data_IF_894895207210
#
_entry.id   IF_894895207210
#
_cell.length_a   1.000
_cell.length_b   1.000
_cell.length_c   1.000
_cell.angle_alpha   90.00
_cell.angle_beta   90.00
_cell.angle_gamma   90.00
#
_symmetry.space_group_name_H-M   'P 1'
#
loop_
_entity.id
_entity.type
_entity.pdbx_description
1 polymer ?
#
# COMPACT_ATOMS: atom_id res chain seq x y z
N UNK A 1 -18.95 35.94 -1.51
CA UNK A 1 -17.99 35.05 -1.55
C UNK A 1 -17.89 33.57 -1.11
N UNK A 2 -19.33 32.77 -1.47
CA UNK A 2 -19.06 31.44 -0.20
C UNK A 2 -19.78 30.45 -1.25
N UNK A 3 -19.39 30.30 -2.62
CA UNK A 3 -19.95 28.91 -2.95
C UNK A 3 -19.10 27.91 -3.83
N UNK A 4 -17.65 27.77 -3.00
CA UNK A 4 -16.98 26.95 -4.13
C UNK A 4 -16.37 25.86 -2.95
N UNK A 5 -17.24 25.35 -2.22
CA UNK A 5 -16.59 24.13 -1.10
C UNK A 5 -17.55 23.29 -1.02
N UNK A 6 -18.94 23.31 -1.97
CA UNK A 6 -19.67 22.09 -1.80
C UNK A 6 -19.24 20.90 -2.63
N UNK A 7 -18.88 20.79 -3.40
CA UNK A 7 -18.75 19.89 -3.99
C UNK A 7 -17.89 18.77 -3.81
N UNK A 8 -16.54 18.97 -2.89
CA UNK A 8 -15.55 17.53 -2.00
C UNK A 8 -16.30 17.10 -1.33
N UNK A 9 -17.05 17.99 -0.80
CA UNK A 9 -17.64 17.30 0.87
C UNK A 9 -18.58 16.12 0.24
N UNK A 10 -19.63 16.52 -0.73
CA UNK A 10 -20.35 15.53 -1.69
C UNK A 10 -19.33 14.00 -2.09
N UNK A 11 -18.51 14.45 -2.46
CA UNK A 11 -17.36 13.35 -3.38
C UNK A 11 -17.57 12.12 -2.18
N UNK A 12 -16.97 12.54 -1.21
CA UNK A 12 -16.84 11.69 -0.09
C UNK A 12 -17.48 11.46 1.02
N UNK A 13 -18.70 11.77 0.86
CA UNK A 13 -20.18 11.10 1.39
C UNK A 13 -20.42 9.57 0.36
N UNK A 14 -20.20 9.35 -1.07
CA UNK A 14 -20.22 8.49 -2.03
C UNK A 14 -19.51 7.38 -1.62
N UNK A 15 -18.32 7.61 -1.19
CA UNK A 15 -17.54 6.74 -0.61
C UNK A 15 -18.04 6.06 0.60
N UNK A 16 -18.79 7.28 1.08
CA UNK A 16 -19.26 6.04 2.48
C UNK A 16 -20.84 5.69 2.47
N UNK A 17 -21.43 5.89 1.47
CA UNK A 17 -22.70 5.75 1.30
C UNK A 17 -23.15 4.29 0.36
N UNK A 18 -24.16 3.55 0.59
CA UNK A 18 -23.90 1.86 0.48
C UNK A 18 -24.45 2.20 -0.99
N UNK A 19 -24.82 2.69 -1.80
CA UNK A 19 -25.56 2.60 -3.39
C UNK A 19 -25.07 3.72 -4.57
N UNK A 20 -24.02 3.36 -4.77
CA UNK A 20 -23.79 3.51 -6.70
C UNK A 20 -23.75 2.05 -6.99
N UNK A 21 -24.90 1.12 -7.28
CA UNK A 21 -24.63 0.70 -8.02
C UNK A 21 -24.14 1.04 -9.62
N UNK A 22 -22.87 1.13 -9.87
CA UNK A 22 -21.83 1.07 -11.15
C UNK A 22 -22.25 -0.56 -11.03
N UNK A 23 -23.15 -0.88 -12.32
CA UNK A 23 -23.15 -2.57 -12.65
C UNK A 23 -21.66 -2.84 -12.74
N UNK A 24 -21.16 -4.09 -12.17
CA UNK A 24 -20.15 -4.14 -12.04
C UNK A 24 -19.64 -4.97 -13.90
N UNK A 25 -18.81 -4.26 -14.33
CA UNK A 25 -18.63 -5.52 -15.88
C UNK A 25 -18.78 -6.44 -15.24
N UNK A 26 -19.64 -7.35 -15.85
CA UNK A 26 -19.40 -8.79 -15.65
C UNK A 26 -18.18 -9.32 -15.49
N UNK A 27 -18.47 -10.35 -14.19
CA UNK A 27 -17.83 -11.00 -13.43
C UNK A 27 -16.75 -11.92 -14.32
N UNK A 28 -16.82 -12.40 -15.20
CA UNK A 28 -16.46 -13.60 -15.98
C UNK A 28 -15.22 -13.13 -17.24
N UNK A 29 -15.74 -11.88 -17.70
CA UNK A 29 -14.78 -11.60 -19.11
C UNK A 29 -13.31 -11.15 -18.70
N UNK A 30 -13.16 -10.75 -17.30
CA UNK A 30 -11.35 -10.00 -16.72
C UNK A 30 -10.88 -11.06 -16.74
N UNK A 31 -11.08 -12.06 -15.95
CA UNK A 31 -10.11 -13.11 -15.73
C UNK A 31 -9.05 -14.05 -16.71
N UNK A 32 -10.14 -14.02 -18.30
CA UNK A 32 -9.62 -14.94 -19.57
C UNK A 32 -8.73 -13.91 -19.83
N UNK A 33 -8.55 -12.76 -19.33
CA UNK A 33 -7.49 -11.41 -20.24
C UNK A 33 -6.17 -11.44 -19.05
N UNK A 34 -5.28 -11.20 -20.30
CA UNK A 34 -4.24 -11.02 -19.40
C UNK A 34 -4.03 -9.57 -19.94
N UNK A 35 -3.16 -7.99 -18.59
CA UNK A 35 -3.01 -7.32 -18.24
C UNK A 35 -2.35 -7.02 -19.61
N UNK A 36 -2.37 -5.89 -20.37
CA UNK A 36 -1.68 -5.14 -21.31
C UNK A 36 -0.47 -4.20 -20.89
N UNK A 37 0.66 -4.71 -20.87
CA UNK A 37 1.53 -3.59 -20.28
C UNK A 37 1.90 -2.92 -21.72
N UNK A 38 2.57 -2.33 -21.41
CA UNK A 38 2.69 -0.83 -20.81
C UNK A 38 1.21 -0.10 -20.61
N UNK A 39 0.18 -0.31 -21.46
CA UNK A 39 -0.61 0.64 -21.70
C UNK A 39 -1.73 0.34 -20.31
N UNK A 40 -1.50 -0.60 -19.34
CA UNK A 40 -1.89 -0.52 -18.15
C UNK A 40 -1.59 -0.04 -17.01
N UNK A 41 -0.58 0.85 -17.06
CA UNK A 41 0.21 2.05 -16.42
C UNK A 41 -0.52 2.82 -16.31
N UNK A 42 -1.55 3.37 -17.32
CA UNK A 42 -1.79 4.95 -17.91
C UNK A 42 -3.09 5.09 -16.78
N UNK A 43 -3.87 5.97 -16.40
CA UNK A 43 -5.01 6.25 -16.04
C UNK A 43 -5.88 5.48 -16.76
N UNK A 44 -7.17 5.57 -15.87
CA UNK A 44 -7.67 4.38 -16.46
C UNK A 44 -9.07 5.35 -16.06
N UNK A 45 -9.92 6.55 -17.31
CA UNK A 45 -10.64 7.66 -16.62
C UNK A 45 -11.97 7.04 -16.04
N UNK A 46 -12.05 5.83 -16.80
CA UNK A 46 -13.55 5.51 -16.28
C UNK A 46 -13.65 4.71 -14.84
N UNK A 47 -12.46 4.76 -14.08
CA UNK A 47 -12.62 3.66 -12.85
C UNK A 47 -12.65 4.84 -11.55
N UNK A 48 -13.30 4.32 -10.60
CA UNK A 48 -13.96 4.74 -9.54
C UNK A 48 -12.91 5.14 -8.66
N UNK A 49 -11.15 4.09 -8.86
CA UNK A 49 -10.42 4.39 -7.71
C UNK A 49 -9.71 3.37 -8.48
N UNK A 50 -8.07 4.08 -8.38
CA UNK A 50 -7.06 3.26 -8.79
C UNK A 50 -5.43 3.76 -8.26
N UNK A 51 -4.59 2.98 -8.04
CA UNK A 51 -3.21 3.83 -7.50
C UNK A 51 -2.11 3.32 -8.24
N UNK A 52 -0.65 4.23 -7.50
CA UNK A 52 0.14 3.77 -8.11
C UNK A 52 1.30 4.43 -6.94
N UNK A 53 1.57 2.84 -6.30
CA UNK A 53 1.81 3.03 -4.79
C UNK A 53 3.06 2.49 -4.89
N UNK A 54 4.69 3.37 -4.34
CA UNK A 54 5.50 2.78 -3.56
C UNK A 54 5.81 2.25 -2.27
N UNK A 55 6.76 1.80 -2.37
CA UNK A 55 6.86 1.58 -0.78
C UNK A 55 8.81 0.77 -0.62
N UNK A 56 9.22 1.03 0.16
CA UNK A 56 10.44 0.35 0.56
C UNK A 56 11.75 0.92 1.47
N UNK A 57 12.92 0.56 1.52
CA UNK A 57 14.04 0.84 2.48
C UNK A 57 14.95 1.91 1.37
N UNK A 58 15.38 2.97 2.25
CA UNK A 58 16.67 3.95 1.08
C UNK A 58 17.56 3.93 2.62
N UNK A 59 18.67 4.51 2.20
CA UNK A 59 19.75 4.35 2.81
C UNK A 59 20.54 5.70 2.55
N UNK A 60 20.94 6.20 3.48
CA UNK A 60 21.84 7.36 3.60
C UNK A 60 23.07 6.86 2.26
N UNK A 61 23.51 7.12 1.83
CA UNK A 61 24.50 7.08 1.24
C UNK A 61 25.72 7.88 1.89
N UNK A 62 26.02 8.66 2.57
CA UNK A 62 27.11 9.21 3.27
C UNK A 62 27.49 9.19 4.94
N UNK A 63 26.20 8.99 5.63
CA UNK A 63 25.75 8.61 7.18
C UNK A 63 25.61 6.81 6.93
N UNK A 64 24.84 6.23 6.31
CA UNK A 64 24.28 4.58 6.27
C UNK A 64 23.02 4.66 7.09
N UNK A 65 22.64 6.08 7.35
CA UNK A 65 21.14 5.85 8.16
C UNK A 65 20.20 5.03 7.18
N UNK A 66 19.20 4.25 7.43
CA UNK A 66 17.93 3.80 6.84
C UNK A 66 16.96 4.73 7.33
N UNK A 67 15.77 4.67 6.20
CA UNK A 67 14.81 5.34 6.05
C UNK A 67 13.66 3.99 5.52
N UNK A 68 12.29 4.14 5.68
CA UNK A 68 11.37 3.74 5.28
C UNK A 68 10.50 5.07 4.64
N UNK A 69 10.22 4.58 3.45
CA UNK A 69 9.47 5.66 2.28
C UNK A 69 7.94 4.47 2.13
N UNK A 70 7.02 5.80 2.24
CA UNK A 70 6.00 5.07 1.37
C UNK A 70 5.13 6.32 0.29
N UNK A 71 4.85 5.88 -1.06
CA UNK A 71 4.57 7.31 -1.55
C UNK A 71 3.51 6.84 -2.74
N UNK A 72 2.52 7.48 -2.59
CA UNK A 72 1.21 7.02 -3.75
C UNK A 72 0.78 8.03 -4.24
N UNK A 73 0.49 7.98 -5.29
CA UNK A 73 -0.73 8.94 -6.15
C UNK A 73 -2.01 8.05 -6.51
N UNK A 74 -3.24 8.27 -5.56
CA UNK A 74 -4.66 7.84 -6.06
C UNK A 74 -5.51 9.07 -7.15
N UNK A 75 -5.94 7.73 -7.90
CA UNK A 75 -6.75 8.50 -8.69
C UNK A 75 -8.19 8.42 -8.62
N UNK A 76 -9.01 9.29 -8.11
CA UNK A 76 -10.84 8.90 -7.91
C UNK A 76 -11.50 9.75 -9.20
N UNK A 77 -12.72 8.68 -9.28
CA UNK A 77 -13.58 9.22 -10.20
C UNK A 77 -15.13 8.36 -9.98
N UNK A 78 -15.95 8.35 -8.73
CA UNK A 78 -17.01 7.88 -8.44
C UNK A 78 -17.99 8.02 -9.46
N UNK A 79 -18.08 9.52 -10.29
CA UNK A 79 -18.95 9.89 -10.79
C UNK A 79 -19.03 9.32 -12.20
N UNK A 80 -17.66 8.92 -12.62
CA UNK A 80 -17.43 9.13 -14.30
C UNK A 80 -17.26 10.41 -14.97
N UNK A 81 -17.63 11.85 -14.13
CA UNK A 81 -17.35 12.52 -14.81
C UNK A 81 -16.23 13.80 -14.41
N UNK A 82 -15.64 13.50 -13.23
CA UNK A 82 -14.49 14.33 -12.58
C UNK A 82 -13.45 13.34 -11.86
N UNK A 83 -12.40 13.72 -12.31
CA UNK A 83 -11.06 13.05 -11.62
C UNK A 83 -10.82 14.25 -11.12
N UNK A 84 -9.97 13.35 -9.88
CA UNK A 84 -9.33 13.57 -8.82
C UNK A 84 -8.06 12.80 -8.30
N UNK A 85 -7.36 13.66 -7.61
CA UNK A 85 -6.28 13.31 -7.29
C UNK A 85 -5.86 13.14 -6.11
N UNK A 86 -5.12 12.40 -5.16
CA UNK A 86 -4.57 12.13 -4.12
C UNK A 86 -3.35 12.15 -4.35
N UNK A 87 -2.19 12.93 -3.22
CA UNK A 87 -0.41 12.01 -2.70
C UNK A 87 -0.86 12.13 -1.76
N UNK A 88 0.08 10.80 -1.25
CA UNK A 88 0.48 10.40 0.05
C UNK A 88 1.60 10.22 0.53
N UNK A 89 2.52 10.64 1.07
CA UNK A 89 4.07 10.52 1.23
C UNK A 89 4.04 10.02 2.95
N UNK A 90 4.90 9.13 3.36
CA UNK A 90 5.41 9.13 4.42
C UNK A 90 6.79 8.81 4.80
N UNK A 91 7.27 8.87 6.22
CA UNK A 91 8.80 8.60 5.60
C UNK A 91 9.13 8.11 7.23
N UNK A 92 9.76 7.07 7.35
CA UNK A 92 10.12 6.52 8.63
C UNK A 92 11.23 6.40 9.14
N UNK A 93 11.83 7.34 10.09
CA UNK A 93 13.14 7.46 10.74
C UNK A 93 13.85 6.70 12.02
N UNK A 94 13.86 5.41 11.63
CA UNK A 94 14.19 4.44 13.09
C UNK A 94 15.19 5.19 13.94
N UNK A 95 16.08 6.10 13.48
CA UNK A 95 17.05 6.62 13.90
C UNK A 95 17.10 7.81 14.75
N UNK A 96 15.99 7.90 14.55
CA UNK A 96 15.04 9.34 15.07
C UNK A 96 13.96 9.20 15.77
N UNK A 97 13.19 7.55 15.69
CA UNK A 97 12.20 7.19 15.82
C UNK A 97 11.18 8.21 15.50
N UNK A 98 11.28 8.26 14.39
CA UNK A 98 9.99 9.11 13.82
C UNK A 98 9.36 9.10 12.60
N UNK A 99 8.16 9.26 12.90
CA UNK A 99 7.20 8.97 11.16
C UNK A 99 6.79 10.31 10.93
N UNK A 100 7.00 10.46 9.86
CA UNK A 100 6.21 12.05 8.89
C UNK A 100 5.39 11.48 8.34
N UNK A 101 4.30 12.03 7.77
CA UNK A 101 3.56 11.81 6.49
C UNK A 101 3.00 13.21 6.25
N UNK A 102 2.60 12.97 5.31
CA UNK A 102 1.76 14.23 4.31
C UNK A 102 0.58 13.63 3.41
N UNK A 103 -0.20 14.78 3.11
CA UNK A 103 -1.55 13.81 2.03
C UNK A 103 -1.43 15.36 1.07
N UNK A 104 -2.14 15.25 0.28
CA UNK A 104 -2.53 16.57 -0.75
C UNK A 104 -3.69 15.81 -1.80
N UNK A 105 -4.65 16.72 -1.46
CA UNK A 105 -5.81 16.40 -2.32
C UNK A 105 -5.65 17.60 -3.49
N UNK A 106 -5.96 17.05 -5.02
CA UNK A 106 -6.34 18.16 -6.07
C UNK A 106 -7.74 18.79 -5.62
N UNK A 107 -8.29 19.65 -6.25
CA UNK A 107 -9.33 19.96 -6.70
C UNK A 107 -10.06 19.19 -7.61
N UNK A 108 -11.44 19.57 -7.80
CA UNK A 108 -11.70 18.92 -9.18
C UNK A 108 -10.86 19.68 -10.27
N UNK A 109 -10.82 18.12 -10.95
CA UNK A 109 -9.92 18.29 -12.52
C UNK A 109 -10.56 18.16 -13.48
N UNK A 110 -10.15 18.63 -14.67
CA UNK A 110 -10.30 18.29 -15.62
C UNK A 110 -10.09 16.63 -15.77
N UNK A 111 -10.41 15.88 -16.86
CA UNK A 111 -10.42 14.59 -17.27
C UNK A 111 -8.81 14.70 -16.95
N UNK A 112 -8.06 13.55 -16.20
CA UNK A 112 -6.87 13.36 -16.50
C UNK A 112 -6.19 12.48 -18.19
N UNK A 113 -5.47 12.79 -18.75
CA UNK A 113 -4.91 12.25 -19.76
C UNK A 113 -4.26 10.18 -19.73
N UNK A 114 -5.30 9.99 -20.51
CA UNK A 114 -5.22 8.22 -20.20
C UNK A 114 -3.84 8.16 -21.51
N UNK A 115 -2.58 8.82 -20.92
CA UNK A 115 -1.49 8.80 -21.92
C UNK A 115 -0.08 8.11 -21.04
N UNK A 116 0.56 7.44 -22.01
CA UNK A 116 1.82 7.03 -21.26
C UNK A 116 3.02 8.20 -22.21
N UNK A 117 3.82 8.64 -20.97
CA UNK A 117 4.61 8.32 -19.86
C UNK A 117 3.63 8.97 -19.15
N UNK A 118 3.26 8.55 -17.74
CA UNK A 118 2.67 8.98 -16.96
C UNK A 118 3.46 10.50 -16.22
N UNK A 119 2.36 11.39 -16.16
CA UNK A 119 2.53 12.67 -16.27
C UNK A 119 1.83 12.91 -14.87
N UNK A 120 1.57 12.32 -13.38
CA UNK A 120 0.51 12.99 -12.10
C UNK A 120 1.40 14.04 -11.58
N UNK A 121 0.68 14.86 -11.92
CA UNK A 121 1.21 16.23 -10.84
C UNK A 121 0.03 17.01 -9.64
N UNK A 122 0.51 17.01 -8.43
CA UNK A 122 -0.49 17.78 -7.53
C UNK A 122 0.56 19.28 -7.73
N UNK A 123 0.30 20.50 -7.26
CA UNK A 123 0.71 21.56 -7.13
C UNK A 123 0.24 22.45 -5.83
N UNK A 124 0.88 23.40 -5.31
CA UNK A 124 0.25 24.35 -4.17
C UNK A 124 1.24 25.53 -4.19
N UNK A 125 0.97 26.48 -4.47
CA UNK A 125 2.35 27.15 -4.15
C UNK A 125 3.15 26.96 -4.37
N UNK A 126 4.62 26.91 -3.79
CA UNK A 126 6.06 26.56 -4.14
C UNK A 126 5.97 24.69 -4.13
N UNK A 127 5.00 24.03 -3.92
CA UNK A 127 5.24 22.64 -3.15
C UNK A 127 4.69 22.19 -4.66
N UNK A 128 5.41 21.02 -4.76
CA UNK A 128 4.85 20.18 -6.36
C UNK A 128 5.35 18.54 -5.38
N UNK A 129 3.89 17.67 -6.30
CA UNK A 129 4.37 16.37 -6.07
C UNK A 129 4.19 15.87 -7.10
N UNK A 130 4.80 15.12 -7.51
CA UNK A 130 5.00 14.43 -9.10
C UNK A 130 4.91 13.06 -9.58
N UNK A 131 4.59 12.07 -10.27
CA UNK A 131 4.90 10.87 -10.59
C UNK A 131 4.98 10.80 -12.08
N UNK A 132 6.30 10.88 -12.71
CA UNK A 132 6.37 10.92 -14.32
C UNK A 132 7.17 9.43 -14.41
N UNK A 133 6.88 9.14 -15.71
CA UNK A 133 7.50 8.09 -16.10
C UNK A 133 6.85 6.89 -16.68
N UNK A 134 7.38 5.65 -16.55
CA UNK A 134 6.56 4.62 -17.03
C UNK A 134 7.89 2.99 -16.82
N UNK A 135 7.42 1.79 -17.55
CA UNK A 135 7.73 0.81 -17.00
C UNK A 135 9.00 0.60 -16.06
N UNK A 136 8.74 1.36 -14.81
CA UNK A 136 9.09 0.95 -13.42
C UNK A 136 10.75 2.20 -13.39
N UNK A 137 10.60 3.15 -14.57
CA UNK A 137 11.55 4.39 -14.65
C UNK A 137 10.73 5.37 -14.26
N UNK A 138 10.95 5.58 -13.24
CA UNK A 138 9.66 6.56 -12.88
C UNK A 138 10.78 7.81 -11.86
N UNK A 139 10.51 8.87 -11.76
CA UNK A 139 10.77 10.26 -10.91
C UNK A 139 9.53 10.16 -9.90
N UNK A 140 10.00 10.11 -8.96
CA UNK A 140 9.07 10.72 -7.53
C UNK A 140 9.73 12.13 -7.31
N UNK A 141 8.50 13.14 -7.23
CA UNK A 141 8.81 14.03 -6.07
C UNK A 141 7.26 14.73 -5.33
N UNK A 142 8.27 14.85 -4.50
CA UNK A 142 7.26 15.28 -3.11
C UNK A 142 7.72 16.28 -1.82
N UNK A 143 7.29 17.64 -2.12
CA UNK A 143 7.15 18.44 -1.15
C UNK A 143 6.16 18.37 0.11
N UNK A 144 6.63 18.14 1.33
CA UNK A 144 5.84 17.87 2.48
C UNK A 144 5.49 19.12 3.04
N UNK A 145 3.91 19.65 2.78
CA UNK A 145 3.45 20.87 3.04
C UNK A 145 3.24 20.77 4.80
N UNK A 146 3.19 19.96 5.38
CA UNK A 146 2.64 20.02 6.92
C UNK A 146 4.10 19.95 7.92
N UNK A 147 5.05 19.26 7.44
CA UNK A 147 6.84 19.36 7.49
C UNK A 147 7.36 20.38 6.39
N UNK A 148 7.58 21.54 6.59
CA UNK A 148 8.17 22.23 5.90
C UNK A 148 9.96 21.96 6.09
N UNK A 149 10.51 21.98 5.23
CA UNK A 149 12.10 20.89 4.94
C UNK A 149 12.34 19.35 4.95
N UNK A 150 10.56 19.04 4.82
CA UNK A 150 10.91 17.53 4.33
C UNK A 150 10.06 17.11 2.76
N UNK A 151 10.86 16.35 2.42
CA UNK A 151 10.80 16.42 0.80
C UNK A 151 11.82 15.01 0.08
N UNK A 152 10.90 14.81 -1.07
CA UNK A 152 11.84 13.71 -1.93
C UNK A 152 11.85 13.96 -3.21
N UNK A 153 13.14 13.70 -3.75
CA UNK A 153 13.21 13.71 -5.25
C UNK A 153 14.12 12.55 -5.68
N UNK A 154 13.24 11.34 -6.05
CA UNK A 154 13.89 10.16 -6.50
C UNK A 154 13.65 9.55 -7.80
N UNK A 155 14.40 8.69 -8.47
CA UNK A 155 14.34 8.15 -9.49
C UNK A 155 14.25 6.51 -9.58
N UNK A 156 13.80 6.13 -10.42
CA UNK A 156 13.80 4.01 -10.16
C UNK A 156 14.11 3.74 -11.50
N UNK A 157 14.48 2.31 -11.66
CA UNK A 157 15.31 1.94 -12.53
C UNK A 157 14.74 0.17 -11.90
N UNK A 158 13.53 -0.88 -12.82
CA UNK A 158 12.96 -2.26 -12.73
C UNK A 158 14.63 -2.88 -12.68
N UNK A 159 14.87 -3.62 -11.53
CA UNK A 159 15.84 -4.94 -11.29
C UNK A 159 15.45 -6.17 -11.55
N UNK A 160 14.17 -6.29 -11.53
CA UNK A 160 13.56 -7.65 -11.80
C UNK A 160 12.57 -7.07 -12.76
N UNK A 161 11.61 -8.21 -13.06
CA UNK A 161 10.58 -7.90 -14.27
C UNK A 161 9.47 -8.04 -13.72
N UNK A 162 8.31 -7.58 -14.70
CA UNK A 162 7.07 -7.12 -13.84
C UNK A 162 6.42 -8.50 -13.57
N UNK A 163 5.77 -8.19 -12.10
CA UNK A 163 4.99 -9.86 -11.65
C UNK A 163 3.22 -9.11 -11.54
N UNK A 164 2.85 -10.08 -12.14
CA UNK A 164 1.70 -10.14 -13.03
C UNK A 164 0.68 -11.23 -11.13
N UNK A 165 -0.09 -10.20 -10.79
CA UNK A 165 -0.92 -11.07 -9.62
C UNK A 165 -2.19 -11.80 -10.32
N UNK A 166 -2.43 -12.74 -9.52
CA UNK A 166 -3.72 -13.87 -10.02
C UNK A 166 -3.24 -14.52 -11.41
N UNK A 167 -2.12 -14.41 -11.49
CA UNK A 167 -1.41 -15.18 -13.00
C UNK A 167 -1.65 -14.12 -14.12
N UNK A 168 -2.21 -13.59 -14.87
CA UNK A 168 -2.69 -12.87 -15.62
C UNK A 168 -2.75 -11.17 -15.03
N UNK A 169 -2.33 -10.72 -14.10
CA UNK A 169 -2.77 -9.12 -14.04
C UNK A 169 -3.56 -9.24 -13.36
N UNK A 170 -4.48 -9.51 -13.45
CA UNK A 170 -6.14 -9.02 -12.91
C UNK A 170 -6.27 -10.29 -11.33
N UNK A 171 -6.34 -9.83 -10.49
CA UNK A 171 -6.71 -10.29 -9.03
C UNK A 171 -8.07 -10.27 -8.35
N UNK A 172 -8.54 -11.62 -8.00
CA UNK A 172 -9.78 -11.91 -7.57
C UNK A 172 -9.74 -12.14 -6.14
N UNK A 173 -10.64 -11.35 -5.12
CA UNK A 173 -10.90 -11.11 -4.10
C UNK A 173 -12.64 -11.71 -3.73
N UNK A 174 -12.57 -12.72 -4.81
CA UNK A 174 -13.81 -13.54 -4.33
C UNK A 174 -14.83 -12.51 -4.75
N UNK A 175 -15.77 -12.31 -3.95
CA UNK A 175 -17.15 -11.52 -3.63
C UNK A 175 -17.09 -10.40 -3.29
N UNK A 176 -15.75 -10.32 -2.80
CA UNK A 176 -15.66 -8.45 -2.36
C UNK A 176 -15.64 -7.79 -4.09
N UNK A 177 -14.45 -8.18 -4.61
CA UNK A 177 -14.04 -7.27 -6.07
C UNK A 177 -13.17 -8.05 -6.74
N UNK A 178 -12.83 -7.76 -7.94
CA UNK A 178 -11.44 -7.85 -8.43
C UNK A 178 -10.59 -6.63 -9.10
N UNK A 179 -9.58 -6.70 -9.19
CA UNK A 179 -8.61 -5.30 -9.39
C UNK A 179 -7.80 -6.05 -10.73
N UNK A 180 -7.58 -5.11 -11.37
CA UNK A 180 -6.25 -5.06 -12.10
C UNK A 180 -5.04 -4.74 -11.38
N UNK A 181 -3.60 -5.65 -10.82
CA UNK A 181 -3.01 -5.53 -10.16
C UNK A 181 -1.73 -6.39 -10.85
N UNK A 182 -0.72 -5.31 -10.86
CA UNK A 182 0.71 -6.34 -10.97
C UNK A 182 1.71 -5.15 -9.83
N UNK A 183 2.48 -5.31 -10.05
CA UNK A 183 3.54 -5.22 -9.14
C UNK A 183 5.50 -5.12 -10.01
N UNK A 184 6.11 -4.09 -10.06
CA UNK A 184 7.53 -4.28 -9.88
C UNK A 184 8.00 -4.58 -8.70
N UNK A 185 8.97 -5.69 -8.24
CA UNK A 185 8.96 -6.07 -6.72
C UNK A 185 10.32 -5.46 -6.64
N UNK A 186 11.06 -4.87 -7.14
CA UNK A 186 12.63 -4.26 -6.83
C UNK A 186 12.54 -3.56 -7.80
N UNK A 187 12.41 -2.60 -7.20
CA UNK A 187 12.81 -0.98 -8.44
C UNK A 187 14.21 -0.64 -7.27
N UNK A 188 15.39 -0.60 -7.98
CA UNK A 188 16.45 0.40 -7.23
C UNK A 188 16.16 1.98 -7.53
N UNK A 189 16.50 2.72 -6.12
CA UNK A 189 15.78 4.10 -6.35
C UNK A 189 17.08 4.99 -6.10
N UNK A 190 17.12 5.96 -6.74
CA UNK A 190 18.56 7.16 -6.22
C UNK A 190 17.73 8.14 -6.53
N UNK A 191 18.50 9.50 -5.52
CA UNK A 191 18.62 10.44 -5.51
C UNK A 191 18.13 10.83 -4.09
N UNK A 192 17.69 12.13 -3.93
CA UNK A 192 17.76 12.61 -2.16
C UNK A 192 16.34 12.22 -1.60
N UNK A 193 16.40 12.78 -0.04
CA UNK A 193 15.29 12.86 0.52
C UNK A 193 15.64 14.52 1.18
N UNK A 194 15.14 15.25 1.49
CA UNK A 194 15.47 16.77 2.19
C UNK A 194 14.54 16.46 3.89
N UNK A 195 15.39 16.21 4.95
CA UNK A 195 15.19 16.63 6.30
C UNK A 195 15.64 17.56 7.02
N UNK A 196 14.42 18.35 7.25
CA UNK A 196 15.05 19.64 8.24
C UNK A 196 15.80 20.68 7.34
N UNK A 197 15.20 20.94 5.55
CA UNK A 197 15.91 21.51 4.45
C UNK A 197 17.08 21.05 4.32
N UNK A 198 17.89 19.91 4.89
CA UNK A 198 18.87 19.62 4.26
C UNK A 198 18.61 18.50 3.23
N UNK A 199 19.20 18.66 2.06
CA UNK A 199 19.41 17.53 1.08
C UNK A 199 20.66 16.15 1.41
N UNK A 200 20.06 15.18 1.37
CA UNK A 200 20.69 13.79 1.91
C UNK A 200 20.76 12.97 0.59
N UNK A 201 21.54 12.53 -0.32
CA UNK A 201 22.04 11.53 -1.23
C UNK A 201 21.52 9.56 -0.38
N UNK A 202 20.16 9.63 -1.17
CA UNK A 202 19.90 8.11 -0.98
C UNK A 202 19.88 7.15 -2.04
N UNK A 203 20.09 6.18 -1.62
CA UNK A 203 19.97 4.86 -2.36
C UNK A 203 19.13 3.39 -1.44
N UNK A 204 18.66 2.81 -2.50
CA UNK A 204 17.52 1.72 -1.78
C UNK A 204 16.90 0.97 -2.61
N UNK A 205 16.15 0.09 -2.44
CA UNK A 205 15.35 -0.89 -3.16
C UNK A 205 13.73 -0.07 -2.61
N UNK A 206 12.89 -0.08 -3.77
CA UNK A 206 11.18 0.25 -3.70
C UNK A 206 10.38 -1.09 -4.34
N UNK A 207 9.46 -1.47 -3.90
CA UNK A 207 7.89 -2.74 -4.22
C UNK A 207 7.26 -1.15 -5.02
N UNK A 208 7.00 -1.48 -6.10
CA UNK A 208 5.76 -0.95 -7.20
C UNK A 208 4.39 -1.69 -7.21
N UNK A 209 3.47 -0.92 -6.77
CA UNK A 209 2.29 -1.85 -6.84
C UNK A 209 1.71 -0.84 -7.91
N UNK A 210 0.66 -1.27 -8.70
CA UNK A 210 0.04 -0.67 -9.46
C UNK A 210 -1.56 -1.31 -9.94
N UNK A 211 -2.82 -0.72 -9.16
CA UNK A 211 -3.93 -1.31 -8.98
C UNK A 211 -5.05 -0.39 -10.02
N UNK A 212 -6.02 -1.12 -10.37
CA UNK A 212 -7.25 -0.58 -10.79
C UNK A 212 -8.45 -1.14 -10.73
N UNK A 213 -9.45 -0.70 -10.73
CA UNK A 213 -10.70 -1.08 -10.68
C UNK A 213 -11.15 -1.35 -9.44
N UNK A 214 -10.35 -0.48 -8.28
CA UNK A 214 -10.14 -1.00 -6.79
C UNK A 214 -11.42 -0.78 -5.87
N UNK A 215 -12.39 0.06 -6.64
CA UNK A 215 -13.37 0.59 -5.83
C UNK A 215 -14.69 0.17 -4.67
N UNK A 216 -14.70 -1.23 -5.10
CA UNK A 216 -15.32 -1.92 -4.50
C UNK A 216 -14.30 -2.66 -3.16
N UNK A 217 -12.49 -2.26 -3.37
CA UNK A 217 -12.18 -2.88 -2.11
C UNK A 217 -12.28 -1.98 -1.07
N UNK A 218 -12.12 -0.35 -0.91
CA UNK A 218 -11.97 0.27 -0.48
C UNK A 218 -13.47 0.85 0.40
N UNK A 219 -14.18 -0.06 0.75
CA UNK A 219 -15.54 0.00 1.09
C UNK A 219 -15.29 -0.04 2.53
N UNK A 220 -16.02 0.86 3.57
CA UNK A 220 -16.05 0.72 4.66
C UNK A 220 -15.99 -0.14 5.66
N UNK A 221 -16.89 -1.78 5.24
CA UNK A 221 -16.88 -2.89 5.41
C UNK A 221 -15.30 -3.66 5.74
N UNK A 222 -15.01 -3.29 4.68
CA UNK A 222 -13.72 -4.00 4.30
C UNK A 222 -12.27 -3.61 5.06
N UNK A 223 -11.60 -4.69 5.06
CA UNK A 223 -10.35 -3.92 5.47
C UNK A 223 -9.37 -5.22 5.15
N UNK A 224 -7.74 -4.91 4.63
CA UNK A 224 -6.69 -5.73 4.65
C UNK A 224 -6.01 -5.62 5.49
N UNK A 225 -4.87 -6.53 5.21
CA UNK A 225 -3.56 -6.28 5.94
C UNK A 225 -2.66 -6.70 4.29
N UNK A 226 -1.80 -5.96 3.75
CA UNK A 226 -1.17 -6.53 2.81
C UNK A 226 0.75 -6.30 3.18
N UNK A 227 1.24 -7.15 2.52
CA UNK A 227 3.35 -7.43 2.78
C UNK A 227 3.68 -7.41 1.50
N UNK A 228 4.83 -6.62 1.18
CA UNK A 228 6.07 -6.91 0.45
C UNK A 228 6.77 -7.16 1.36
N UNK A 229 7.66 -8.07 0.44
CA UNK A 229 8.83 -9.09 1.06
C UNK A 229 9.86 -9.22 0.46
N UNK A 230 11.04 -8.48 0.54
CA UNK A 230 12.10 -8.72 -0.33
C UNK A 230 13.52 -9.58 0.57
N UNK A 231 14.25 -10.47 -0.09
CA UNK A 231 14.11 -11.35 0.42
C UNK A 231 15.98 -10.80 0.17
N UNK A 232 16.50 -10.90 1.06
CA UNK A 232 18.74 -10.20 0.36
C UNK A 232 19.09 -11.49 -0.68
N UNK A 233 18.97 -12.76 0.05
CA UNK A 233 19.58 -13.84 -0.23
C UNK A 233 19.20 -15.05 0.24
N UNK A 234 18.34 -15.68 -0.67
CA UNK A 234 18.47 -15.64 -2.27
C UNK A 234 17.61 -14.26 -2.74
N UNK A 235 17.66 -14.14 -3.36
CA UNK A 235 16.78 -12.71 -4.04
C UNK A 235 15.30 -13.24 -4.75
N UNK A 236 14.56 -13.20 -3.58
CA UNK A 236 12.85 -13.39 -3.89
C UNK A 236 12.15 -12.74 -3.43
N UNK A 237 11.15 -12.67 -3.75
CA UNK A 237 9.99 -11.41 -3.17
C UNK A 237 8.46 -12.72 -3.01
N UNK A 238 8.11 -12.42 -1.66
CA UNK A 238 6.58 -12.13 -1.54
C UNK A 238 5.96 -10.92 -1.68
N UNK A 239 4.27 -11.35 -1.95
CA UNK A 239 3.31 -10.20 -2.33
C UNK A 239 2.27 -11.45 -1.08
N UNK A 240 1.95 -10.90 -0.18
CA UNK A 240 0.79 -11.75 1.10
C UNK A 240 0.04 -10.68 1.04
N UNK A 241 -1.32 -10.55 1.07
CA UNK A 241 -2.31 -10.00 1.38
C UNK A 241 -3.64 -10.81 1.91
N UNK A 242 -4.05 -10.25 2.52
CA UNK A 242 -5.49 -10.62 3.33
C UNK A 242 -6.16 -9.65 3.57
N UNK A 243 -7.72 -9.92 2.97
CA UNK A 243 -9.00 -8.95 2.42
C UNK A 243 -10.25 -9.19 3.65
N UNK A 244 -10.44 -9.02 4.56
CA UNK A 244 -11.83 -9.08 5.40
C UNK A 244 -12.79 -8.34 5.11
N UNK A 245 -14.23 -8.63 5.50
CA UNK A 245 -15.56 -7.97 5.47
C UNK A 245 -15.81 -7.86 7.47
N UNK A 246 -15.92 -7.02 7.90
CA UNK A 246 -16.16 -6.53 8.97
C UNK A 246 -17.02 -7.01 9.59
N UNK A 247 -18.46 -7.08 8.60
CA UNK A 247 -19.72 -7.13 9.07
C UNK A 247 -20.12 -8.75 8.82
N UNK A 248 -19.46 -9.13 8.05
CA UNK A 248 -19.69 -10.95 7.64
C UNK A 248 -18.76 -11.97 8.00
N UNK A 249 -17.43 -10.97 8.62
CA UNK A 249 -16.17 -11.87 9.17
C UNK A 249 -15.95 -12.53 8.22
N UNK A 250 -16.11 -12.34 6.71
CA UNK A 250 -15.77 -13.46 5.96
C UNK A 250 -14.33 -12.69 5.71
N UNK A 251 -13.57 -13.56 5.01
CA UNK A 251 -11.72 -13.27 4.96
C UNK A 251 -11.49 -14.09 4.11
N UNK A 252 -10.14 -13.40 3.27
CA UNK A 252 -9.86 -14.04 1.90
C UNK A 252 -8.39 -14.07 1.87
N UNK A 253 -7.36 -14.83 1.62
CA UNK A 253 -6.12 -14.77 1.46
C UNK A 253 -5.49 -14.98 -0.03
N UNK A 254 -4.64 -14.10 -0.23
CA UNK A 254 -3.81 -14.29 -1.59
C UNK A 254 -2.32 -13.71 -1.47
N UNK A 255 -1.45 -14.07 -2.80
CA UNK A 255 -0.50 -13.67 -2.68
C UNK A 255 0.52 -14.06 -4.06
N UNK A 256 1.59 -13.51 -4.44
CA UNK A 256 2.57 -14.35 -5.36
C UNK A 256 3.73 -14.06 -4.92
N UNK A 257 4.35 -15.19 -5.30
CA UNK A 257 5.87 -15.51 -5.33
C UNK A 257 6.79 -15.23 -5.94
N UNK A 258 8.02 -14.43 -6.37
CA UNK A 258 8.24 -14.22 -7.79
C UNK A 258 9.93 -15.00 -7.40
N UNK A 259 11.11 -16.02 -7.71
CA UNK A 259 12.20 -17.05 -7.62
C UNK A 259 13.06 -15.91 -7.96
N UNK A 260 14.42 -16.56 -7.89
CA UNK A 260 15.31 -15.58 -8.25
C UNK A 260 15.80 -16.33 -9.78
N UNK A 261 14.85 -16.80 -10.51
CA UNK A 261 14.88 -17.23 -12.06
C UNK A 261 13.60 -16.17 -12.69
N UNK A 262 12.71 -15.45 -11.81
CA UNK A 262 12.03 -14.40 -12.01
C UNK A 262 10.67 -15.33 -12.46
N UNK A 263 10.90 -16.43 -12.15
CA UNK A 263 9.05 -17.34 -12.13
C UNK A 263 8.17 -17.22 -11.11
N UNK A 264 7.20 -16.62 -11.79
CA UNK A 264 5.93 -16.11 -11.04
C UNK A 264 5.05 -17.15 -10.71
N UNK A 265 4.70 -17.11 -8.85
CA UNK A 265 3.80 -17.99 -8.56
C UNK A 265 2.63 -17.59 -8.07
N UNK A 266 1.64 -17.64 -8.30
CA UNK A 266 0.30 -17.34 -7.54
C UNK A 266 0.11 -18.19 -6.23
N UNK A 267 -0.24 -17.26 -5.00
CA UNK A 267 0.11 -18.02 -3.62
C UNK A 267 -1.93 -17.60 -3.58
N UNK A 268 -2.75 -19.13 -3.04
CA UNK A 268 -3.74 -18.43 -2.36
C UNK A 268 -3.61 -19.16 -0.87
N UNK A 269 -5.15 -18.60 -0.55
CA UNK A 269 -5.56 -18.47 1.07
C UNK A 269 -4.56 -19.82 1.52
N UNK A 270 -4.72 -20.71 1.42
CA UNK A 270 -3.90 -22.29 1.92
C UNK A 270 -2.70 -22.23 1.48
N UNK A 271 -2.04 -21.43 0.69
CA UNK A 271 -0.49 -21.65 0.76
C UNK A 271 0.35 -21.26 1.54
N UNK A 272 -0.34 -19.86 2.54
CA UNK A 272 0.69 -19.56 3.12
C UNK A 272 -0.55 -19.69 4.84
N UNK A 273 0.14 -19.18 5.26
CA UNK A 273 0.17 -18.52 7.04
C UNK A 273 0.59 -17.77 7.57
N UNK A 274 -0.59 -16.53 8.00
CA UNK A 274 -0.07 -15.30 8.53
C UNK A 274 -0.76 -15.21 10.48
N UNK A 275 0.29 -15.54 11.20
CA UNK A 275 0.34 -15.40 12.75
C UNK A 275 0.70 -13.96 12.99
N UNK A 276 -0.05 -13.71 13.30
CA UNK A 276 0.07 -12.00 14.38
C UNK A 276 0.51 -12.75 15.44
N UNK A 277 1.82 -12.20 16.03
CA UNK A 277 2.99 -12.54 17.22
C UNK A 277 2.18 -11.62 18.39
N UNK A 278 2.37 -10.35 18.10
CA UNK A 278 2.54 -9.08 19.01
C UNK A 278 1.67 -8.36 18.47
N UNK A 279 1.06 -7.32 19.16
CA UNK A 279 -0.33 -6.32 19.23
C UNK A 279 0.17 -5.12 19.65
N UNK A 280 0.44 -3.68 18.81
CA UNK A 280 -0.19 -1.96 19.35
C UNK A 280 -1.18 -1.59 19.21
N UNK A 281 -1.03 -0.58 20.24
CA UNK A 281 -2.34 0.13 20.73
C UNK A 281 -1.69 1.62 19.92
N UNK A 282 -2.42 2.35 19.16
CA UNK A 282 -2.08 3.54 18.92
C UNK A 282 -2.31 4.46 20.03
N UNK A 283 -1.45 4.98 19.76
CA UNK A 283 -2.09 6.28 20.91
C UNK A 283 -2.61 7.71 20.77
N UNK A 284 -2.43 7.85 19.02
CA UNK A 284 -3.26 8.81 18.72
C UNK A 284 -4.63 8.41 18.44
N UNK A 285 -5.11 7.27 17.74
CA UNK A 285 -6.45 7.12 17.42
C UNK A 285 -7.18 5.69 18.80
N UNK A 286 -6.29 4.97 19.56
CA UNK A 286 -6.71 3.86 20.20
C UNK A 286 -6.89 2.76 19.23
N UNK A 287 -6.98 2.43 18.00
CA UNK A 287 -7.09 1.49 17.55
C UNK A 287 -5.16 0.75 17.80
N UNK A 288 -6.10 -1.07 17.59
CA UNK A 288 -5.07 -1.66 17.79
C UNK A 288 -4.75 -2.46 16.59
N UNK A 289 -3.39 -2.45 16.17
CA UNK A 289 -2.68 -3.39 14.53
C UNK A 289 -1.76 -3.89 15.17
N UNK A 290 -1.97 -5.15 14.63
CA UNK A 290 -0.50 -6.16 14.86
C UNK A 290 0.46 -5.50 14.49
N UNK A 291 1.49 -5.72 15.08
CA UNK A 291 2.71 -5.37 15.20
C UNK A 291 3.91 -6.46 15.40
N UNK A 292 3.66 -7.59 15.21
CA UNK A 292 4.98 -8.55 14.28
C UNK A 292 3.54 -9.96 14.14
N UNK A 293 4.76 -10.67 13.40
CA UNK A 293 3.93 -11.77 12.21
C UNK A 293 4.73 -12.57 12.59
N UNK A 294 4.77 -13.86 12.26
CA UNK A 294 4.98 -15.13 11.48
C UNK A 294 4.66 -15.68 10.05
N UNK A 295 4.87 -15.35 9.28
CA UNK A 295 5.32 -15.87 7.68
C UNK A 295 5.67 -17.13 7.45
N UNK A 296 4.55 -18.03 7.21
CA UNK A 296 5.35 -19.69 6.59
C UNK A 296 4.52 -19.15 5.20
N UNK A 297 5.55 -20.17 4.34
CA UNK A 297 4.66 -20.99 2.78
C UNK A 297 5.90 -21.95 2.81
N UNK A 298 4.84 -22.94 3.23
CA UNK A 298 5.67 -24.34 3.17
C UNK A 298 5.82 -24.84 1.84
N UNK A 299 5.41 -24.70 0.90
CA UNK A 299 5.67 -25.42 -0.64
C UNK A 299 6.41 -24.71 -0.95
N UNK A 300 7.19 -23.60 -0.17
CA UNK A 300 8.53 -22.60 -0.58
C UNK A 300 9.45 -22.59 -0.02
N UNK A 301 9.28 -23.61 1.39
CA UNK A 301 9.99 -23.63 2.25
C UNK A 301 10.20 -22.24 3.00
N UNK A 302 9.77 -21.37 3.02
CA UNK A 302 9.43 -20.30 4.25
C UNK A 302 8.63 -20.32 5.61
N UNK A 303 9.98 -20.04 6.35
CA UNK A 303 9.55 -19.63 7.59
C UNK A 303 9.99 -18.37 8.59
N UNK A 304 9.32 -16.46 7.90
CA UNK A 304 9.91 -16.03 8.27
C UNK A 304 8.86 -14.71 9.42
N UNK A 305 9.97 -14.18 10.30
CA UNK A 305 9.46 -12.91 11.07
C UNK A 305 9.40 -11.76 9.92
N UNK A 306 8.26 -11.26 10.22
CA UNK A 306 8.24 -9.75 9.67
C UNK A 306 8.14 -9.48 10.94
N UNK A 307 8.94 -7.98 11.09
CA UNK A 307 9.13 -6.89 12.48
C UNK A 307 9.17 -5.39 12.33
N UNK A 308 8.00 -4.72 12.73
CA UNK A 308 8.49 -2.89 12.07
C UNK A 308 9.67 -2.66 13.18
N UNK A 309 10.24 -2.17 12.65
CA UNK A 309 11.60 -1.18 12.80
C UNK A 309 10.84 -0.16 14.50
N UNK A 310 10.05 0.30 13.98
CA UNK A 310 8.79 0.82 15.28
C UNK A 310 7.66 0.59 15.40
N UNK A 311 6.67 0.85 16.09
CA UNK A 311 5.31 0.58 16.01
C UNK A 311 4.77 1.52 15.50
N UNK A 312 4.85 3.28 16.05
CA UNK A 312 4.06 4.10 15.53
C UNK A 312 4.68 4.75 13.92
N UNK A 313 4.07 3.74 13.48
CA UNK A 313 3.91 4.34 11.80
C UNK A 313 2.29 4.33 11.20
N UNK A 314 1.39 4.96 11.99
CA UNK A 314 -0.19 5.20 11.34
C UNK A 314 -0.07 6.58 10.73
N UNK A 315 -0.84 6.50 9.70
CA UNK A 315 -1.40 7.58 9.36
C UNK A 315 -2.97 7.53 9.79
N UNK A 316 -3.46 9.12 9.75
CA UNK A 316 -4.55 9.45 10.25
C UNK A 316 -4.34 10.87 9.00
N UNK A 317 -5.35 10.25 7.83
CA UNK A 317 -5.70 10.98 6.93
C UNK A 317 -7.68 12.03 7.35
N UNK A 318 -7.03 13.06 7.33
CA UNK A 318 -8.06 13.75 7.82
C UNK A 318 -9.01 14.50 6.91
N UNK A 319 -9.93 14.02 6.54
CA UNK A 319 -11.06 13.90 5.52
C UNK A 319 -11.99 15.51 5.13
N UNK A 320 -12.58 15.77 4.98
CA UNK A 320 -13.38 16.93 4.63
C UNK A 320 -14.57 16.06 6.08
N UNK A 321 -15.19 17.05 7.03
CA UNK A 321 -16.17 17.25 7.73
C UNK A 321 -15.42 16.60 9.19
N UNK A 322 -14.25 16.86 9.19
CA UNK A 322 -13.67 15.92 10.38
C UNK A 322 -13.60 14.49 10.50
N UNK A 323 -13.67 13.88 9.36
CA UNK A 323 -13.69 12.34 8.98
C UNK A 323 -12.03 11.95 9.16
N UNK A 324 -11.72 10.92 9.96
CA UNK A 324 -10.38 10.47 10.02
C UNK A 324 -10.71 8.94 9.35
N UNK A 325 -9.30 8.84 8.60
CA UNK A 325 -8.83 7.44 7.88
C UNK A 325 -7.69 7.28 8.62
N UNK A 326 -7.45 6.28 9.46
CA UNK A 326 -6.76 5.95 9.89
C UNK A 326 -6.40 4.32 9.54
N UNK A 327 -4.60 4.48 8.74
CA UNK A 327 -4.52 2.88 8.62
C UNK A 327 -2.86 3.27 8.68
N UNK A 328 -2.10 2.14 8.74
CA UNK A 328 -0.96 1.57 9.39
C UNK A 328 0.29 1.48 8.21
N UNK A 329 1.26 2.00 7.68
CA UNK A 329 1.94 1.76 6.67
C UNK A 329 3.61 1.95 7.40
N UNK A 330 3.98 0.39 7.14
CA UNK A 330 5.23 0.12 8.37
C UNK A 330 6.38 -0.49 7.29
N UNK A 331 7.75 0.25 7.98
CA UNK A 331 8.95 0.04 7.84
C UNK A 331 9.37 -1.45 8.25
N UNK A 332 9.45 -2.43 7.70
CA UNK A 332 9.93 -3.76 8.51
C UNK A 332 10.98 -4.54 8.18
N UNK A 333 11.06 -5.46 9.55
CA UNK A 333 13.12 -6.56 8.52
C UNK A 333 12.25 -7.59 8.40
N UNK A 334 13.08 -8.58 7.64
CA UNK A 334 12.47 -10.00 7.41
C UNK A 334 13.93 -10.71 8.50
N UNK A 335 13.37 -11.66 9.15
CA UNK A 335 14.33 -12.55 9.45
C UNK A 335 14.00 -14.13 9.29
N UNK A 336 14.19 -15.28 9.45
CA UNK A 336 13.49 -16.76 9.36
C UNK A 336 14.86 -17.59 8.38
N UNK A 337 13.98 -18.59 7.83
CA UNK A 337 14.26 -19.50 7.39
C UNK A 337 14.09 -19.78 5.61
N UNK A 338 14.55 -20.24 4.92
CA UNK A 338 14.05 -20.90 3.77
C UNK A 338 15.02 -22.14 3.44
N UNK A 339 13.95 -23.08 3.16
CA UNK A 339 14.65 -24.63 3.03
C UNK A 339 15.27 -24.85 4.42
N UNK A 340 15.31 -24.46 5.80
CA UNK A 340 16.25 -24.42 6.98
C UNK A 340 17.50 -23.52 6.85
N UNK A 341 17.59 -22.89 5.96
CA UNK A 341 18.67 -22.17 6.34
C UNK A 341 18.51 -20.36 6.30
N UNK A 342 18.99 -19.51 7.10
CA UNK A 342 18.97 -18.65 7.82
C UNK A 342 19.02 -17.82 6.39
N UNK A 343 17.68 -16.65 6.45
CA UNK A 343 17.55 -15.64 5.79
C UNK A 343 17.35 -14.06 6.13
N UNK A 344 17.90 -12.88 5.56
CA UNK A 344 17.14 -12.15 6.27
C UNK A 344 16.25 -11.51 4.90
N UNK A 345 15.55 -10.14 4.85
CA UNK A 345 15.25 -9.42 4.09
C UNK A 345 14.71 -7.82 4.87
N UNK A 346 13.98 -7.88 3.95
CA UNK A 346 13.03 -6.10 3.86
C UNK A 346 11.76 -6.40 3.63
N UNK A 347 10.72 -5.91 4.08
CA UNK A 347 9.47 -5.66 3.96
C UNK A 347 8.60 -4.63 4.65
N UNK A 348 7.63 -4.24 3.69
CA UNK A 348 6.76 -3.10 4.03
C UNK A 348 5.42 -3.82 4.44
N UNK A 349 4.58 -3.10 5.16
CA UNK A 349 3.11 -3.73 5.64
C UNK A 349 2.05 -2.35 6.10
N UNK A 350 0.96 -3.08 5.18
CA UNK A 350 0.16 -2.14 5.44
C UNK A 350 -0.90 -2.78 5.55
N UNK A 351 -1.60 -1.62 6.68
CA UNK A 351 -2.94 -2.16 7.50
C UNK A 351 -3.63 -1.49 7.51
N UNK A 352 -5.10 -1.85 6.93
CA UNK A 352 -6.30 -0.86 6.90
C UNK A 352 -7.35 -1.39 7.90
N UNK A 353 -8.14 -0.90 8.33
CA UNK A 353 -9.59 -0.50 8.97
C UNK A 353 -9.61 -1.64 9.43
N UNK A 354 -8.82 -2.54 10.06
CA UNK A 354 -8.57 -3.77 10.84
C UNK A 354 -10.36 -3.99 12.17
N UNK A 355 -10.88 -4.67 12.31
CA UNK A 355 -11.05 -4.85 13.40
C UNK A 355 -10.70 -6.60 13.93
N UNK A 356 -10.44 -6.43 15.08
CA UNK A 356 -10.07 -8.21 15.25
C UNK A 356 -11.34 -9.08 15.14
N UNK A 357 -10.30 -10.27 14.28
CA UNK A 357 -11.69 -11.02 14.54
C UNK A 357 -11.95 -11.64 15.84
N UNK A 358 -13.35 -11.80 16.10
CA UNK A 358 -13.66 -12.23 17.32
C UNK A 358 -13.16 -13.66 17.01
N UNK A 359 -12.24 -13.97 18.22
CA UNK A 359 -11.44 -15.71 18.62
C UNK A 359 -12.96 -16.20 18.07
N UNK A 360 -13.72 -16.90 17.13
CA UNK A 360 -14.45 -17.76 17.32
C UNK A 360 -14.26 -18.96 18.61
N UNK A 361 -14.72 -18.69 19.77
CA UNK A 361 -14.62 -19.98 20.89
C UNK A 361 -13.87 -18.94 21.99
N UNK A 362 -14.35 -17.41 22.22
CA UNK A 362 -13.63 -16.80 22.95
C UNK A 362 -14.94 -15.97 24.35
N UNK A 363 -15.57 -16.95 24.53
CA UNK A 363 -16.52 -17.20 26.03
C UNK A 363 -15.76 -17.48 27.42
N UNK A 364 -15.03 -18.13 27.01
CA UNK A 364 -14.34 -18.83 27.91
C UNK A 364 -12.88 -18.28 28.38
N UNK A 365 -12.50 -17.37 28.03
CA UNK A 365 -11.34 -16.39 28.24
C UNK A 365 -11.46 -15.14 29.06
N UNK A 366 -12.80 -14.14 28.65
CA UNK A 366 -13.45 -13.04 29.42
C UNK A 366 -13.60 -13.72 30.94
N UNK A 367 -13.70 -14.54 31.31
CA UNK A 367 -14.45 -15.45 32.67
C UNK A 367 -12.82 -15.66 33.43
N UNK A 368 -11.80 -15.62 32.92
CA UNK A 368 -10.25 -15.81 33.55
C UNK A 368 -9.69 -15.02 33.68
N UNK A 369 -9.78 -13.53 33.30
CA UNK A 369 -9.33 -11.84 33.59
C UNK A 369 -10.24 -11.54 34.38
N UNK A 370 -11.78 -11.71 35.00
CA UNK A 370 -12.47 -11.66 36.07
C UNK A 370 -12.20 -11.97 37.37
N UNK A 371 -11.29 -12.85 37.58
CA UNK A 371 -11.30 -13.44 38.77
C UNK A 371 -9.94 -13.56 39.49
N UNK A 372 -8.83 -12.78 38.52
CA UNK A 372 -7.80 -12.13 39.12
C UNK A 372 -7.73 -10.98 39.74
N UNK A 373 -8.69 -9.94 39.78
CA UNK A 373 -9.08 -8.73 40.70
C UNK A 373 -9.62 -8.68 42.26
#
# INVERSE_FOLDING_TARGET
>A
MMNKLLPAAALLLTLLSPACSLKPTTKHDVFNQQAQLPQEEAVHPRNSLEWWYFTGHLRDSLSGHTYGLEYVFFHFNPTGKKDHLMVNVALTDPQQKSFRYDYKWSGLADELPATLPLNLRLQKKNQTWALRGQEGKYQLQADMVNHPGFGLNLTTQPTKPVLLHGGTGYENYGNIASAGYYSYPRLDARGTITLGGQARPVLGELWYDRQWNCGSVTRKDIGWDWFSIQLNEPREELMLYTVYNKNTGQYLGGGSHNSTTNENTHLGEKDFQLETLEWWKSPETGLRYPAKWRVRVPSKGYDLLVEPVMNDQELVLKLIAGIKLPYWEGMCRVTGTHHGKPVSGNSYVEITNRKEPRRAGGAAAEAAEGAAQ
#
